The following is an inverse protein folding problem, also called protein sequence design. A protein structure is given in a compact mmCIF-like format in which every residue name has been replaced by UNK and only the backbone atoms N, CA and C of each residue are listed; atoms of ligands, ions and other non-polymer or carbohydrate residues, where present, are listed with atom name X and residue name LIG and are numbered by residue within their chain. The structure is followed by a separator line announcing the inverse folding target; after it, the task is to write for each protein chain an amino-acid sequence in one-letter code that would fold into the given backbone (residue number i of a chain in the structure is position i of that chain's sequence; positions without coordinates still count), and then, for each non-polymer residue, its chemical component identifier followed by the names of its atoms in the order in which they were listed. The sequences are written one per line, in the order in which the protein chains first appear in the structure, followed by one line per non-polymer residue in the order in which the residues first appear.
data_IF_808055180108
#
_entry.id   IF_808055180108
#
_cell.length_a   1.000
_cell.length_b   1.000
_cell.length_c   1.000
_cell.angle_alpha   90.00
_cell.angle_beta   90.00
_cell.angle_gamma   90.00
#
_symmetry.space_group_name_H-M   'P 1'
#
loop_
_entity.id
_entity.type
_entity.pdbx_description
1 polymer ?
#
# COMPACT_ATOMS: atom_id res chain seq x y z
N UNK A 1 -10.43 -28.35 20.69
CA UNK A 1 -9.61 -29.14 20.21
C UNK A 1 -9.84 -30.87 20.14
N UNK A 2 -10.09 -31.15 21.17
CA UNK A 2 -11.21 -32.54 21.43
C UNK A 2 -11.40 -33.42 20.28
N UNK A 3 -12.25 -32.77 19.75
CA UNK A 3 -12.37 -33.37 18.46
C UNK A 3 -12.06 -33.06 16.91
N UNK A 4 -11.02 -32.40 16.75
CA UNK A 4 -9.73 -32.17 15.65
C UNK A 4 -9.07 -33.45 16.34
N UNK A 5 -8.68 -34.33 17.56
CA UNK A 5 -8.13 -34.91 18.42
C UNK A 5 -6.81 -34.09 17.56
N UNK A 6 -6.62 -33.31 18.17
CA UNK A 6 -4.97 -32.58 17.76
C UNK A 6 -4.33 -32.23 19.24
N UNK A 7 -3.53 -33.14 19.53
CA UNK A 7 -2.76 -32.54 20.89
C UNK A 7 -1.96 -31.73 20.64
N UNK A 8 -1.09 -30.82 21.96
CA UNK A 8 -0.64 -29.98 21.86
C UNK A 8 0.97 -30.21 20.89
N UNK A 9 1.41 -31.37 21.45
CA UNK A 9 2.79 -32.01 20.32
C UNK A 9 2.42 -31.43 19.21
N UNK A 10 1.15 -31.81 18.47
CA UNK A 10 0.72 -32.36 17.34
C UNK A 10 0.94 -30.00 16.39
N UNK A 11 0.40 -29.88 17.58
CA UNK A 11 -0.02 -28.00 17.23
C UNK A 11 1.90 -27.19 16.83
N UNK A 12 2.67 -27.94 17.97
CA UNK A 12 4.01 -27.79 18.16
C UNK A 12 4.65 -28.12 16.98
N UNK A 13 4.11 -29.53 16.36
CA UNK A 13 5.08 -29.88 15.29
C UNK A 13 4.55 -29.35 13.99
N UNK A 14 3.61 -28.13 13.92
CA UNK A 14 2.88 -27.55 13.00
C UNK A 14 2.88 -26.41 13.05
N UNK A 15 3.53 -25.74 14.22
CA UNK A 15 3.84 -24.34 14.32
C UNK A 15 4.85 -24.11 15.35
N UNK A 16 6.23 -24.48 14.96
CA UNK A 16 7.00 -24.67 15.70
C UNK A 16 7.53 -23.19 16.27
N UNK A 17 7.36 -22.00 15.63
CA UNK A 17 8.05 -20.69 16.27
C UNK A 17 6.91 -20.00 16.99
N UNK A 18 5.80 -20.81 17.12
CA UNK A 18 5.03 -20.34 18.38
C UNK A 18 4.96 -20.43 19.51
N UNK A 19 5.08 -19.40 20.68
CA UNK A 19 4.97 -19.77 21.81
C UNK A 19 3.71 -20.23 22.15
N UNK A 20 3.97 -21.38 23.45
CA UNK A 20 2.98 -22.37 23.30
C UNK A 20 1.73 -22.44 23.69
N UNK A 21 1.71 -20.61 24.50
CA UNK A 21 0.39 -20.00 25.31
C UNK A 21 -0.60 -19.62 23.77
N UNK A 22 0.10 -19.07 22.42
CA UNK A 22 -0.66 -18.51 21.53
C UNK A 22 -0.90 -19.91 20.27
N UNK A 23 -0.46 -20.95 20.36
CA UNK A 23 -0.67 -22.28 19.66
C UNK A 23 -1.74 -22.63 19.08
N UNK A 24 -2.72 -22.46 20.43
CA UNK A 24 -4.58 -22.56 19.90
C UNK A 24 -5.11 -21.73 19.23
N UNK A 25 -4.60 -20.49 19.79
CA UNK A 25 -5.79 -19.59 19.11
C UNK A 25 -5.05 -19.49 17.79
N UNK A 26 -3.67 -19.20 17.57
CA UNK A 26 -2.54 -18.91 16.02
C UNK A 26 -3.09 -20.35 15.32
N UNK A 27 -3.32 -21.58 15.72
CA UNK A 27 -3.78 -23.22 15.17
C UNK A 27 -5.45 -22.58 14.10
N UNK A 28 -6.03 -22.00 15.56
CA UNK A 28 -7.70 -21.73 15.12
C UNK A 28 -8.05 -20.59 14.03
N UNK A 29 -6.71 -19.14 13.99
CA UNK A 29 -7.38 -18.67 13.11
C UNK A 29 -6.27 -19.13 11.78
N UNK A 30 -5.56 -19.75 11.69
CA UNK A 30 -4.92 -20.59 10.56
C UNK A 30 -6.52 -20.95 9.69
N UNK A 31 -6.92 -22.17 10.90
CA UNK A 31 -8.35 -22.91 10.37
C UNK A 31 -9.15 -22.05 9.50
N UNK A 32 -9.67 -20.73 10.49
CA UNK A 32 -10.34 -19.85 9.92
C UNK A 32 -10.40 -19.35 8.73
N UNK A 33 -8.70 -18.96 8.32
CA UNK A 33 -8.52 -18.15 7.28
C UNK A 33 -8.64 -19.55 6.05
N UNK A 34 -8.72 -20.84 6.20
CA UNK A 34 -9.09 -22.08 5.63
C UNK A 34 -10.50 -22.11 4.98
N UNK A 35 -11.12 -22.06 6.25
CA UNK A 35 -12.76 -22.19 6.57
C UNK A 35 -13.57 -21.32 5.74
N UNK A 36 -13.30 -19.85 5.92
CA UNK A 36 -14.13 -18.93 5.13
C UNK A 36 -13.68 -18.54 3.91
N UNK A 37 -14.36 -17.67 2.97
CA UNK A 37 -13.89 -16.97 2.25
C UNK A 37 -13.27 -15.82 2.83
N UNK A 38 -12.14 -14.90 2.19
CA UNK A 38 -11.53 -13.65 2.67
C UNK A 38 -12.60 -12.67 2.91
N UNK A 39 -12.92 -11.71 3.98
CA UNK A 39 -13.75 -10.73 4.56
C UNK A 39 -15.12 -11.44 4.88
N UNK A 40 -15.39 -12.28 5.61
CA UNK A 40 -16.50 -13.10 6.24
C UNK A 40 -16.89 -12.39 7.41
N UNK A 41 -17.74 -11.48 7.65
CA UNK A 41 -18.02 -10.39 8.36
C UNK A 41 -18.81 -11.07 9.59
N UNK A 42 -19.52 -12.21 8.99
CA UNK A 42 -20.27 -13.32 10.22
C UNK A 42 -19.24 -14.34 11.50
N UNK A 43 -18.37 -14.45 10.48
CA UNK A 43 -17.29 -15.52 11.35
C UNK A 43 -16.45 -14.18 11.71
N UNK A 44 -16.34 -13.42 10.91
CA UNK A 44 -15.51 -12.42 12.02
C UNK A 44 -15.63 -11.09 13.38
N UNK A 45 -17.68 -11.50 13.15
CA UNK A 45 -18.02 -11.12 14.43
C UNK A 45 -17.74 -12.13 15.56
N UNK A 46 -18.02 -13.22 15.54
CA UNK A 46 -17.65 -14.48 15.76
C UNK A 46 -16.46 -14.49 16.68
N UNK A 47 -15.44 -14.46 16.09
CA UNK A 47 -14.21 -14.74 16.33
C UNK A 47 -14.04 -13.19 17.17
N UNK A 48 -14.13 -12.22 16.78
CA UNK A 48 -13.79 -11.09 17.56
C UNK A 48 -14.20 -11.09 19.28
N UNK A 49 -16.02 -10.92 18.99
CA UNK A 49 -16.44 -11.77 20.73
C UNK A 49 -15.61 -12.93 21.72
N UNK A 50 -15.82 -14.14 20.70
CA UNK A 50 -15.15 -14.81 22.01
C UNK A 50 -13.93 -16.15 21.70
N UNK A 51 -13.30 -14.92 20.65
CA UNK A 51 -11.49 -15.69 19.85
C UNK A 51 -11.42 -16.82 18.98
N UNK A 52 -10.67 -16.92 18.31
CA UNK A 52 -11.01 -18.29 17.48
C UNK A 52 -10.67 -19.18 17.59
N UNK A 53 -10.00 -20.03 19.03
CA UNK A 53 -10.14 -21.13 19.43
C UNK A 53 -11.52 -21.75 19.75
N UNK A 54 -12.00 -20.74 20.68
CA UNK A 54 -13.56 -21.13 21.19
C UNK A 54 -14.59 -21.22 20.09
N UNK A 55 -14.58 -19.91 18.98
CA UNK A 55 -15.19 -20.25 17.65
C UNK A 55 -15.66 -21.40 17.25
N UNK A 56 -14.00 -22.18 16.69
CA UNK A 56 -13.85 -23.04 15.91
C UNK A 56 -14.48 -24.23 16.45
N UNK A 57 -14.48 -24.22 17.96
CA UNK A 57 -14.49 -25.46 18.58
C UNK A 57 -16.51 -25.73 18.86
N UNK A 58 -17.12 -24.56 18.15
CA UNK A 58 -18.47 -24.48 18.38
C UNK A 58 -18.44 -25.43 16.92
N UNK A 59 -18.12 -24.60 15.96
CA UNK A 59 -18.32 -24.90 14.94
C UNK A 59 -18.20 -26.74 14.33
N UNK A 60 -16.70 -27.23 14.52
CA UNK A 60 -16.56 -28.33 14.84
C UNK A 60 -17.01 -29.36 15.75
N UNK A 61 -17.89 -29.12 16.72
CA UNK A 61 -18.50 -29.53 17.81
C UNK A 61 -20.11 -29.71 16.89
N UNK A 62 -20.40 -29.24 15.75
CA UNK A 62 -21.57 -28.85 15.22
C UNK A 62 -22.75 -28.50 16.26
N UNK A 63 -22.50 -27.80 16.82
CA UNK A 63 -23.04 -26.84 18.34
C UNK A 63 -24.32 -25.99 17.83
N UNK A 64 -25.44 -26.14 18.17
CA UNK A 64 -26.40 -25.07 17.77
C UNK A 64 -26.08 -23.73 18.24
N UNK A 65 -27.03 -22.56 16.58
CA UNK A 65 -26.82 -21.49 17.00
C UNK A 65 -27.59 -20.85 18.66
N UNK A 66 -28.40 -21.64 18.96
CA UNK A 66 -29.14 -21.19 20.50
C UNK A 66 -27.37 -21.29 21.60
N UNK A 67 -26.89 -22.59 21.03
CA UNK A 67 -25.43 -22.73 22.13
C UNK A 67 -24.17 -21.15 21.55
N UNK A 68 -24.37 -21.11 20.61
CA UNK A 68 -23.28 -20.20 20.16
C UNK A 68 -23.67 -18.85 20.63
N UNK A 69 -24.89 -18.58 20.21
CA UNK A 69 -25.47 -17.49 20.79
C UNK A 69 -25.20 -16.95 22.42
N UNK A 70 -25.65 -18.38 23.02
CA UNK A 70 -25.37 -18.19 24.70
C UNK A 70 -23.86 -18.28 24.87
N UNK A 71 -23.16 -18.82 24.37
CA UNK A 71 -21.68 -18.73 25.12
C UNK A 71 -21.09 -17.08 24.31
N UNK A 72 -21.72 -16.64 23.17
CA UNK A 72 -21.18 -15.06 23.02
C UNK A 72 -22.29 -14.12 24.50
N UNK A 73 -23.39 -14.22 24.78
CA UNK A 73 -24.03 -13.54 25.65
C UNK A 73 -22.93 -13.64 26.93
N UNK A 74 -22.56 -14.92 27.57
CA UNK A 74 -22.04 -15.30 28.48
C UNK A 74 -19.97 -14.41 28.60
N UNK A 75 -19.89 -14.26 27.06
CA UNK A 75 -18.84 -13.27 27.10
C UNK A 75 -19.37 -12.08 26.64
N UNK A 76 -20.47 -11.36 27.18
CA UNK A 76 -20.63 -9.56 27.56
C UNK A 76 -21.22 -9.40 26.35
N UNK A 77 -21.57 -10.18 25.29
CA UNK A 77 -21.86 -9.14 23.70
C UNK A 77 -23.76 -9.02 24.02
N UNK A 78 -24.27 -7.67 23.78
CA UNK A 78 -25.49 -7.06 24.01
C UNK A 78 -26.79 -8.08 22.80
N UNK A 79 -27.45 -8.00 23.36
CA UNK A 79 -28.64 -8.41 22.17
C UNK A 79 -28.69 -7.73 21.16
N UNK A 80 -28.66 -6.13 21.21
CA UNK A 80 -28.62 -5.25 19.87
C UNK A 80 -27.17 -5.69 18.96
N UNK A 81 -26.44 -5.92 19.44
CA UNK A 81 -24.90 -6.53 18.50
C UNK A 81 -25.55 -7.72 17.73
N UNK A 82 -26.35 -8.97 18.00
CA UNK A 82 -27.48 -9.77 16.94
C UNK A 82 -28.15 -8.95 16.13
N UNK A 83 -29.01 -7.99 16.42
CA UNK A 83 -29.75 -7.57 15.37
C UNK A 83 -28.84 -7.07 14.33
N UNK A 84 -27.57 -6.50 14.53
CA UNK A 84 -27.06 -6.17 13.30
C UNK A 84 -26.84 -7.11 12.10
N UNK A 85 -27.06 -8.21 12.14
CA UNK A 85 -27.14 -9.64 10.81
C UNK A 85 -28.38 -9.72 10.97
N UNK A 86 -29.51 -9.57 11.70
CA UNK A 86 -30.84 -9.81 11.40
C UNK A 86 -31.25 -11.35 12.33
N UNK A 87 -32.00 -12.48 11.81
CA UNK A 87 -32.18 -13.05 12.96
C UNK A 87 -30.78 -14.10 12.32
N UNK A 88 -30.11 -13.90 13.77
CA UNK A 88 -28.85 -14.61 14.24
C UNK A 88 -29.23 -15.72 13.64
N UNK A 89 -29.68 -16.80 14.35
CA UNK A 89 -29.99 -18.24 13.98
C UNK A 89 -30.03 -18.63 12.97
N UNK A 90 -30.68 -17.68 11.59
CA UNK A 90 -30.79 -17.98 10.23
C UNK A 90 -29.37 -18.07 9.74
N UNK A 91 -28.20 -16.68 9.93
CA UNK A 91 -27.65 -16.05 9.43
C UNK A 91 -26.09 -16.91 9.82
N UNK A 92 -26.28 -17.63 10.99
CA UNK A 92 -25.71 -18.55 11.57
C UNK A 92 -25.87 -20.00 10.74
N UNK A 93 -27.00 -20.67 10.49
CA UNK A 93 -27.06 -21.63 9.88
C UNK A 93 -26.63 -21.63 8.05
N UNK A 94 -26.81 -20.45 8.06
CA UNK A 94 -26.42 -20.07 6.14
C UNK A 94 -24.72 -19.85 6.68
N UNK A 95 -24.13 -19.61 7.43
CA UNK A 95 -22.40 -19.12 7.77
C UNK A 95 -22.22 -20.89 7.73
N UNK A 96 -23.11 -21.68 8.74
CA UNK A 96 -21.92 -23.28 8.66
C UNK A 96 -22.46 -23.66 7.43
N UNK A 97 -23.58 -23.39 6.46
CA UNK A 97 -23.53 -24.86 5.26
C UNK A 97 -22.35 -24.18 4.21
N UNK A 98 -21.94 -22.94 4.50
CA UNK A 98 -20.21 -23.02 3.66
C UNK A 98 -19.44 -23.26 4.07
N UNK A 99 -19.48 -23.19 5.32
CA UNK A 99 -17.70 -23.43 6.26
C UNK A 99 -17.74 -25.16 5.95
N UNK A 100 -19.22 -25.69 6.47
CA UNK A 100 -19.08 -27.41 7.11
C UNK A 100 -17.78 -27.82 5.86
N UNK A 101 -17.81 -27.95 4.98
CA UNK A 101 -17.19 -28.14 3.60
C UNK A 101 -15.82 -28.02 3.71
N UNK A 102 -15.14 -27.19 4.53
CA UNK A 102 -13.80 -27.06 4.62
C UNK A 102 -13.14 -26.89 5.74
N UNK A 103 -13.94 -27.19 7.24
CA UNK A 103 -13.83 -27.77 8.24
C UNK A 103 -13.29 -29.17 8.55
N UNK A 104 -12.26 -29.25 8.45
CA UNK A 104 -11.06 -30.70 8.06
C UNK A 104 -9.85 -30.05 8.71
N UNK A 105 -9.57 -31.08 9.26
CA UNK A 105 -7.84 -30.88 9.99
C UNK A 105 -6.85 -31.28 8.63
N UNK A 106 -7.25 -32.19 7.77
CA UNK A 106 -6.13 -32.36 6.66
C UNK A 106 -5.82 -30.98 6.12
N UNK A 107 -7.47 -30.45 5.75
CA UNK A 107 -7.03 -29.51 4.51
C UNK A 107 -5.95 -28.23 5.44
N UNK A 108 -6.31 -28.23 6.42
CA UNK A 108 -5.35 -26.92 6.97
C UNK A 108 -3.92 -27.45 7.39
N UNK A 109 -4.02 -28.53 8.21
CA UNK A 109 -2.47 -29.10 7.89
C UNK A 109 -2.01 -29.11 6.04
N UNK A 110 -2.66 -29.20 5.65
CA UNK A 110 -1.43 -29.01 4.25
C UNK A 110 -1.89 -27.43 3.51
N UNK A 111 -2.50 -26.99 3.87
CA UNK A 111 -2.12 -25.57 3.96
C UNK A 111 -0.83 -25.32 4.79
N UNK A 112 -0.75 -25.21 6.26
CA UNK A 112 0.47 -25.45 6.42
C UNK A 112 1.94 -25.48 6.20
N UNK A 113 1.68 -26.91 5.61
CA UNK A 113 2.64 -27.54 5.26
C UNK A 113 3.23 -27.28 3.77
N UNK A 114 2.22 -26.59 3.30
CA UNK A 114 2.13 -25.77 1.86
C UNK A 114 3.10 -24.48 1.64
N UNK A 115 2.47 -23.86 3.25
CA UNK A 115 3.53 -22.70 2.95
C UNK A 115 4.84 -22.78 3.66
N UNK A 116 5.28 -23.48 4.28
CA UNK A 116 6.47 -24.00 4.52
C UNK A 116 7.26 -24.49 4.09
N UNK A 117 6.91 -25.32 2.99
CA UNK A 117 7.47 -26.04 1.89
C UNK A 117 7.78 -25.01 0.41
N UNK A 118 7.64 -23.92 0.29
CA UNK A 118 8.05 -22.42 -0.72
C UNK A 118 8.25 -21.61 0.49
N UNK A 119 9.02 -21.48 1.62
CA UNK A 119 9.37 -20.97 2.06
C UNK A 119 9.03 -19.88 3.10
N UNK A 120 7.72 -19.75 3.21
CA UNK A 120 6.71 -19.32 3.81
C UNK A 120 6.14 -19.26 5.13
N UNK A 121 5.52 -18.70 5.93
CA UNK A 121 5.01 -19.08 7.30
C UNK A 121 3.66 -18.32 7.14
N UNK A 122 2.75 -18.87 8.41
CA UNK A 122 1.84 -17.83 8.72
C UNK A 122 1.68 -16.37 9.75
N UNK A 123 1.50 -15.42 9.59
CA UNK A 123 1.54 -14.37 10.23
C UNK A 123 0.04 -14.39 11.10
N UNK A 124 -0.25 -13.55 12.30
CA UNK A 124 -1.45 -13.50 12.75
C UNK A 124 -1.36 -12.13 14.08
N UNK A 125 -2.75 -11.98 14.28
CA UNK A 125 -2.54 -10.75 15.16
C UNK A 125 -1.22 -10.72 16.11
N UNK A 126 -1.44 -11.85 16.79
CA UNK A 126 -0.04 -12.22 17.91
C UNK A 126 1.55 -11.50 17.40
N UNK A 127 1.66 -11.52 15.80
CA UNK A 127 3.12 -11.13 15.71
C UNK A 127 3.29 -9.58 15.64
N UNK A 128 4.92 -9.22 16.41
CA UNK A 128 4.96 -7.93 16.84
C UNK A 128 5.41 -7.43 15.51
N UNK A 129 5.07 -7.69 14.13
CA UNK A 129 5.10 -7.22 13.06
C UNK A 129 3.94 -7.26 12.15
N UNK A 130 2.93 -7.47 13.01
CA UNK A 130 1.32 -7.59 12.84
C UNK A 130 1.09 -5.93 11.35
N UNK A 131 0.42 -5.86 10.36
CA UNK A 131 -0.19 -4.88 10.61
C UNK A 131 -1.30 -3.95 10.97
N UNK A 132 -0.97 -3.12 11.84
CA UNK A 132 -1.82 -2.80 13.07
C UNK A 132 -3.35 -2.45 12.03
N UNK A 133 -2.80 -1.47 10.87
CA UNK A 133 -3.66 -1.03 10.08
C UNK A 133 -5.00 -1.73 9.76
N UNK A 134 -4.24 -3.18 9.55
CA UNK A 134 -5.18 -4.39 9.14
C UNK A 134 -6.90 -4.05 10.06
N UNK A 135 -6.75 -3.79 11.32
CA UNK A 135 -7.74 -3.22 12.35
C UNK A 135 -8.83 -2.41 12.19
N UNK A 136 -8.59 -1.98 10.77
CA UNK A 136 -9.71 -0.77 10.28
C UNK A 136 -10.88 -1.67 10.09
N UNK A 137 -10.70 -2.76 9.12
CA UNK A 137 -11.31 -3.57 8.69
C UNK A 137 -12.80 -4.32 9.08
N UNK A 138 -12.24 -3.80 10.39
CA UNK A 138 -13.19 -3.96 11.47
C UNK A 138 -13.43 -5.72 11.40
N UNK A 139 -14.83 -6.40 11.34
CA UNK A 139 -15.39 -7.67 11.17
C UNK A 139 -15.02 -8.07 9.93
N UNK A 140 -14.36 -7.72 8.64
CA UNK A 140 -13.58 -7.95 7.89
C UNK A 140 -12.87 -8.22 7.99
N UNK A 141 -11.71 -7.75 8.91
CA UNK A 141 -10.38 -8.41 9.11
C UNK A 141 -9.54 -9.71 8.53
N UNK A 142 -8.49 -9.80 8.58
CA UNK A 142 -8.15 -11.18 8.21
C UNK A 142 -7.84 -12.08 9.31
N UNK A 143 -8.00 -12.98 9.60
CA UNK A 143 -8.04 -13.68 10.60
C UNK A 143 -6.37 -13.95 11.27
N UNK A 144 -5.59 -14.65 9.88
CA UNK A 144 -4.11 -14.75 9.49
C UNK A 144 -3.97 -14.13 7.62
N UNK A 145 -2.58 -13.83 7.53
CA UNK A 145 -2.04 -13.74 6.72
C UNK A 145 -0.94 -14.89 6.52
N UNK A 146 -0.67 -15.85 5.45
CA UNK A 146 -0.09 -16.09 4.68
C UNK A 146 0.83 -15.22 3.99
N UNK A 147 2.53 -15.50 4.42
CA UNK A 147 3.34 -14.52 3.78
C UNK A 147 4.74 -15.20 3.14
N UNK A 148 5.05 -14.75 1.99
CA UNK A 148 6.79 -15.61 1.70
C UNK A 148 7.32 -14.06 1.51
N UNK A 149 8.29 -14.32 2.33
CA UNK A 149 9.20 -13.21 2.41
C UNK A 149 9.71 -12.53 4.10
N UNK A 150 9.75 -11.35 4.30
CA UNK A 150 10.28 -10.58 5.77
C UNK A 150 9.01 -10.26 6.27
N UNK A 151 9.01 -10.40 7.47
CA UNK A 151 8.01 -10.25 8.14
C UNK A 151 8.20 -8.79 8.75
N UNK A 152 9.36 -8.44 8.83
CA UNK A 152 9.91 -7.05 8.77
C UNK A 152 9.55 -5.83 8.53
N UNK A 153 9.39 -6.37 6.80
CA UNK A 153 8.88 -5.81 5.71
C UNK A 153 7.29 -4.89 5.84
N UNK A 154 6.69 -5.65 6.99
CA UNK A 154 4.96 -5.68 7.31
C UNK A 154 5.12 -4.82 8.37
N UNK A 155 6.05 -4.83 9.30
CA UNK A 155 6.06 -3.96 10.64
C UNK A 155 6.41 -2.65 10.43
N UNK A 156 6.89 -2.40 8.84
CA UNK A 156 7.21 -0.97 8.09
C UNK A 156 5.87 0.23 7.18
N UNK A 157 5.22 -0.76 7.23
CA UNK A 157 4.37 -0.38 6.80
C UNK A 157 2.97 0.85 7.21
N UNK A 158 3.55 1.18 8.71
CA UNK A 158 2.79 2.31 9.06
C UNK A 158 3.05 4.02 8.01
N UNK A 159 4.43 3.69 7.32
CA UNK A 159 4.51 4.75 6.26
C UNK A 159 4.42 4.15 4.99
N UNK A 160 3.45 4.09 4.45
CA UNK A 160 3.34 3.27 3.24
C UNK A 160 2.04 4.51 2.23
N UNK A 161 2.50 3.97 0.78
CA UNK A 161 1.13 4.25 -0.23
C UNK A 161 1.12 2.93 -1.05
N UNK A 162 -0.42 2.78 -1.02
CA UNK A 162 -0.99 2.03 -2.08
C UNK A 162 -1.45 2.56 -3.34
N UNK A 163 -0.35 1.56 -4.26
CA UNK A 163 -0.20 2.30 -5.73
C UNK A 163 -1.20 1.05 -6.43
N UNK A 164 -2.30 1.60 -7.57
CA UNK A 164 -2.57 1.20 -8.18
C UNK A 164 -3.32 1.73 -9.37
N UNK A 165 -3.55 0.73 -10.42
CA UNK A 165 -4.25 0.92 -11.83
C UNK A 165 -4.34 0.19 -12.46
N UNK A 166 -4.08 0.34 -13.60
CA UNK A 166 -4.55 0.12 -15.42
C UNK A 166 -3.52 -1.30 -15.36
N UNK A 167 -3.79 -2.88 -15.80
CA UNK A 167 -3.29 -4.05 -15.77
C UNK A 167 -2.63 -3.87 -17.19
N UNK A 168 -2.99 -2.91 -18.11
CA UNK A 168 -2.33 -2.73 -19.37
C UNK A 168 -2.10 -0.94 -18.84
N UNK A 169 -0.69 -0.59 -18.49
CA UNK A 169 -0.07 0.70 -18.58
C UNK A 169 0.45 1.15 -19.64
N UNK A 170 -0.02 2.41 -20.02
CA UNK A 170 0.67 3.29 -21.06
C UNK A 170 1.91 3.71 -20.80
N UNK A 171 3.01 4.12 -21.89
CA UNK A 171 4.48 4.65 -21.20
C UNK A 171 4.08 5.94 -20.57
N UNK A 172 3.15 6.57 -20.39
CA UNK A 172 2.68 7.65 -19.69
C UNK A 172 2.71 7.07 -18.27
N UNK A 173 1.50 5.92 -18.01
CA UNK A 173 1.47 5.57 -16.61
C UNK A 173 2.73 4.46 -16.34
N UNK A 174 3.83 4.38 -17.14
CA UNK A 174 5.06 3.46 -16.36
C UNK A 174 6.22 5.40 -15.99
N UNK A 175 5.85 5.96 -16.74
CA UNK A 175 7.11 7.09 -16.74
C UNK A 175 6.41 8.03 -15.27
N UNK A 176 5.32 7.87 -15.02
CA UNK A 176 4.57 8.82 -13.97
C UNK A 176 4.86 7.75 -12.60
N UNK A 177 4.54 6.31 -12.82
CA UNK A 177 4.92 5.27 -11.84
C UNK A 177 6.29 5.37 -11.27
N UNK A 178 7.31 5.30 -12.52
CA UNK A 178 8.65 5.08 -11.75
C UNK A 178 8.93 6.86 -11.31
N UNK A 179 8.70 7.52 -11.78
CA UNK A 179 8.51 9.31 -10.82
C UNK A 179 8.09 9.03 -9.54
N UNK A 180 6.83 8.69 -9.24
CA UNK A 180 6.51 8.72 -8.20
C UNK A 180 7.04 7.84 -6.99
N UNK A 181 7.12 6.67 -7.19
CA UNK A 181 8.29 5.84 -6.54
C UNK A 181 9.20 6.33 -6.40
N UNK A 182 10.01 6.99 -7.23
CA UNK A 182 11.38 7.60 -6.85
C UNK A 182 11.32 8.52 -6.16
N UNK A 183 10.18 9.76 -6.09
CA UNK A 183 10.39 10.19 -4.25
C UNK A 183 10.35 9.95 -3.48
N UNK A 184 8.65 8.62 -3.42
CA UNK A 184 8.34 8.34 -1.99
C UNK A 184 9.07 7.29 -1.32
N UNK A 185 10.22 6.73 -2.01
CA UNK A 185 11.08 5.29 -1.78
C UNK A 185 11.98 6.23 -0.60
N UNK A 186 13.15 7.46 -1.07
CA UNK A 186 13.82 7.76 -0.67
C UNK A 186 13.46 8.89 0.52
N UNK A 187 11.97 9.22 0.28
CA UNK A 187 11.56 10.12 1.30
C UNK A 187 11.03 8.62 2.78
N UNK A 188 11.39 7.31 2.91
CA UNK A 188 11.11 6.71 3.75
C UNK A 188 10.03 5.15 3.44
N UNK A 189 8.76 5.82 2.52
CA UNK A 189 7.16 4.99 2.26
C UNK A 189 7.85 4.07 1.75
N UNK A 190 6.84 2.69 2.18
CA UNK A 190 6.74 1.33 1.99
C UNK A 190 5.68 1.35 0.88
N UNK A 191 6.21 0.69 -0.49
CA UNK A 191 5.26 0.86 -1.46
C UNK A 191 4.27 -0.59 -1.84
N UNK A 192 2.79 -0.51 -1.42
CA UNK A 192 1.73 -1.34 -1.10
C UNK A 192 0.87 -1.87 -2.25
N UNK A 193 1.23 -3.10 -3.07
CA UNK A 193 0.49 -3.31 -4.23
C UNK A 193 -0.11 -5.02 -4.83
N UNK A 194 -0.97 -4.53 -5.74
CA UNK A 194 -1.68 -5.97 -5.73
C UNK A 194 -0.84 -7.27 -6.38
N UNK A 195 0.24 -6.61 -7.41
CA UNK A 195 1.16 -7.51 -8.26
C UNK A 195 0.51 -8.15 -9.14
N UNK A 196 -0.18 -7.16 -9.69
CA UNK A 196 -0.82 -7.46 -11.18
C UNK A 196 -0.12 -6.92 -12.11
N UNK A 197 -0.06 -6.82 -13.47
CA UNK A 197 0.70 -6.88 -14.59
C UNK A 197 0.27 -4.97 -14.65
N UNK A 198 1.30 -4.31 -15.64
CA UNK A 198 0.88 -2.69 -15.77
C UNK A 198 1.60 -2.11 -14.26
N UNK A 199 0.61 -0.99 -13.67
CA UNK A 199 0.90 -0.22 -12.61
C UNK A 199 1.03 -1.02 -11.78
N UNK A 200 1.02 -2.09 -11.05
CA UNK A 200 0.91 -2.35 -9.92
C UNK A 200 2.62 -3.13 -10.30
N UNK A 201 2.79 -3.63 -11.18
CA UNK A 201 4.08 -4.54 -11.72
C UNK A 201 5.28 -3.44 -11.61
N UNK A 202 5.03 -2.55 -12.05
CA UNK A 202 6.21 -0.87 -12.20
C UNK A 202 5.95 -0.81 -11.13
N UNK A 203 5.47 -0.43 -10.38
CA UNK A 203 5.36 -0.14 -8.74
C UNK A 203 6.35 -0.88 -7.81
N UNK A 204 5.98 -2.07 -7.81
CA UNK A 204 7.06 -2.90 -7.26
C UNK A 204 8.78 -3.26 -8.00
N UNK A 205 8.98 -2.96 -9.29
CA UNK A 205 10.24 -3.10 -10.05
C UNK A 205 10.58 -1.76 -9.29
N UNK A 206 10.27 -0.74 -9.77
CA UNK A 206 10.59 0.78 -9.21
C UNK A 206 10.83 0.51 -7.85
N UNK A 207 10.07 0.44 -7.06
CA UNK A 207 10.50 0.09 -5.30
C UNK A 207 11.61 -0.62 -5.46
N UNK A 208 11.82 -1.67 -5.76
CA UNK A 208 13.22 -2.97 -6.00
C UNK A 208 14.43 -2.41 -6.52
N UNK A 209 13.91 -1.51 -7.44
CA UNK A 209 15.15 -0.22 -8.39
C UNK A 209 15.92 -0.01 -7.32
N UNK A 210 15.20 0.76 -6.74
CA UNK A 210 15.66 1.80 -5.33
C UNK A 210 15.97 1.23 -4.13
N UNK A 211 15.52 0.09 -3.56
CA UNK A 211 16.39 -0.84 -2.40
C UNK A 211 15.18 -0.80 -1.19
N UNK A 212 14.00 -0.24 -1.62
CA UNK A 212 13.19 0.34 -1.38
C UNK A 212 11.95 -0.87 -0.67
N UNK A 213 10.98 -1.02 0.80
CA UNK A 213 10.31 -1.83 0.67
C UNK A 213 8.85 -1.85 -0.11
N UNK A 214 8.53 -2.97 -0.38
CA UNK A 214 7.40 -3.52 -1.00
C UNK A 214 6.73 -4.42 -0.77
N UNK A 215 5.55 -4.35 -0.24
CA UNK A 215 4.55 -5.39 -0.29
C UNK A 215 3.49 -5.81 -1.09
N UNK A 216 3.48 -6.98 -1.85
CA UNK A 216 1.86 -7.34 -2.65
C UNK A 216 1.24 -8.13 -2.44
N UNK A 217 0.33 -7.80 -2.08
CA UNK A 217 -1.29 -8.65 -1.57
C UNK A 217 -1.48 -9.25 -2.70
N UNK A 218 -1.75 -10.86 -2.52
CA UNK A 218 -2.27 -11.45 -3.36
C UNK A 218 -3.58 -11.94 -3.21
N UNK A 219 -4.54 -12.17 -4.45
CA UNK A 219 -5.78 -12.64 -4.26
C UNK A 219 -5.92 -14.75 -4.31
N UNK A 220 -4.96 -15.28 -4.66
CA UNK A 220 -4.94 -16.66 -4.61
C UNK A 220 -3.57 -17.46 -3.59
N UNK A 221 -3.59 -18.38 -3.02
CA UNK A 221 -2.73 -18.88 -2.36
C UNK A 221 -0.96 -18.46 -2.96
N UNK A 222 0.08 -18.76 -1.62
CA UNK A 222 1.17 -18.41 -2.21
C UNK A 222 1.93 -19.24 -2.67
N UNK A 223 1.51 -20.70 -3.31
CA UNK A 223 2.26 -22.15 -3.59
C UNK A 223 2.70 -21.40 -4.83
N UNK A 224 2.08 -20.70 -5.06
CA UNK A 224 2.24 -20.16 -6.80
C UNK A 224 1.84 -18.82 -6.83
N UNK A 225 2.67 -17.94 -7.47
CA UNK A 225 2.48 -16.62 -8.28
C UNK A 225 2.03 -16.31 -9.23
N UNK A 226 0.79 -15.58 -9.22
CA UNK A 226 0.19 -14.82 -10.16
C UNK A 226 -0.39 -13.07 -9.88
N UNK A 227 0.01 -12.84 -11.62
CA UNK A 227 0.16 -13.65 -12.67
C UNK A 227 1.31 -14.43 -13.10
N UNK A 228 1.47 -15.23 -13.74
CA UNK A 228 2.71 -15.98 -14.06
C UNK A 228 3.70 -15.63 -14.62
N UNK A 229 3.44 -14.40 -15.55
CA UNK A 229 4.26 -13.57 -16.02
C UNK A 229 5.28 -12.78 -15.16
N UNK A 230 4.32 -12.46 -13.96
CA UNK A 230 4.98 -11.81 -12.90
C UNK A 230 5.71 -12.16 -11.90
N UNK A 231 5.97 -13.95 -11.96
CA UNK A 231 6.60 -14.57 -11.41
C UNK A 231 7.83 -14.48 -10.80
N UNK A 232 8.57 -14.24 -11.53
CA UNK A 232 10.08 -13.44 -11.38
C UNK A 232 10.12 -12.37 -10.48
N UNK A 233 9.21 -11.52 -10.56
CA UNK A 233 9.28 -10.00 -10.05
C UNK A 233 8.62 -10.75 -8.50
N UNK A 234 7.42 -11.58 -7.97
CA UNK A 234 6.92 -11.19 -7.12
C UNK A 234 8.20 -11.96 -6.41
N UNK A 235 8.94 -13.36 -6.83
CA UNK A 235 10.38 -13.91 -6.43
C UNK A 235 10.87 -12.98 -5.66
N UNK A 236 11.32 -11.98 -6.37
CA UNK A 236 12.33 -10.73 -5.87
C UNK A 236 11.56 -9.88 -4.94
N UNK A 237 10.27 -9.71 -4.92
CA UNK A 237 9.60 -9.02 -3.43
C UNK A 237 9.69 -9.84 -2.74
N UNK A 238 9.47 -11.27 -2.73
CA UNK A 238 9.63 -12.47 -1.69
C UNK A 238 11.41 -12.13 -0.92
N UNK A 239 11.96 -11.82 -1.38
CA UNK A 239 13.90 -12.00 -0.95
C UNK A 239 14.04 -10.64 -0.53
N UNK A 240 13.51 -9.58 -0.90
CA UNK A 240 13.33 -8.18 -0.09
C UNK A 240 12.67 -7.22 1.09
N UNK A 241 11.12 -8.04 0.54
CA UNK A 241 10.04 -6.74 1.12
C UNK A 241 9.22 -8.32 1.52
N UNK A 242 7.40 -8.53 1.17
CA UNK A 242 7.02 -9.32 1.41
C UNK A 242 6.01 -9.69 0.38
N UNK A 243 5.46 -10.93 0.25
CA UNK A 243 3.96 -11.63 -0.77
C UNK A 243 3.32 -11.54 -0.09
N UNK A 244 1.91 -11.32 0.60
CA UNK A 244 1.37 -11.89 1.07
C UNK A 244 -0.13 -12.42 0.68
N UNK A 245 -0.89 -13.46 1.54
CA UNK A 245 -2.33 -13.23 0.89
C UNK A 245 -2.92 -13.53 2.12
N UNK A 246 -4.34 -13.47 2.14
CA UNK A 246 -5.53 -14.24 3.12
C UNK A 246 -5.78 -15.22 2.69
N UNK A 247 -5.98 -15.77 1.67
CA UNK A 247 -6.27 -17.10 1.08
C UNK A 247 -5.32 -18.28 1.63
N UNK A 248 -5.28 -19.61 1.85
CA UNK A 248 -4.49 -20.36 1.93
C UNK A 248 -3.64 -20.67 1.27
N UNK A 249 -2.69 -21.30 0.69
CA UNK A 249 -1.82 -21.90 -0.19
C UNK A 249 -2.41 -22.76 -1.07
N UNK A 250 -2.36 -23.51 -2.54
CA UNK A 250 -3.57 -24.43 -2.75
C UNK A 250 -4.80 -23.13 -3.61
N UNK A 251 -4.67 -22.03 -3.07
CA UNK A 251 -6.46 -21.56 -3.52
C UNK A 251 -6.20 -20.63 -4.79
N UNK A 252 -7.15 -20.82 -5.52
CA UNK A 252 -6.84 -20.89 -6.84
C UNK A 252 -7.23 -19.31 -7.17
N UNK A 253 -6.68 -18.00 -7.70
CA UNK A 253 -7.22 -16.71 -8.13
C UNK A 253 -8.70 -16.93 -8.70
N UNK A 254 -9.99 -16.01 -8.26
CA UNK A 254 -10.86 -15.90 -8.55
C UNK A 254 -11.33 -14.13 -9.03
N UNK A 255 -12.46 -13.86 -9.52
CA UNK A 255 -12.69 -12.22 -10.07
C UNK A 255 -13.00 -11.89 -8.46
N UNK A 256 -14.17 -12.92 -7.70
CA UNK A 256 -13.94 -12.24 -6.44
C UNK A 256 -13.05 -12.02 -5.19
N UNK A 257 -12.08 -12.93 -5.37
CA UNK A 257 -10.90 -13.17 -4.70
C UNK A 257 -10.10 -11.80 -5.00
N UNK A 258 -9.98 -11.61 -6.23
CA UNK A 258 -9.73 -10.09 -6.44
C UNK A 258 -9.93 -8.84 -5.96
N UNK A 259 -11.40 -8.81 -5.83
CA UNK A 259 -12.02 -7.64 -5.23
C UNK A 259 -11.88 -7.85 -4.08
N UNK A 260 -12.32 -8.73 -3.28
CA UNK A 260 -12.09 -9.39 -1.48
C UNK A 260 -10.47 -8.46 -1.63
N UNK A 261 -9.36 -9.03 -1.96
CA UNK A 261 -8.28 -8.56 -1.85
C UNK A 261 -8.19 -7.23 -1.69
N UNK A 262 -8.60 -6.47 -2.39
CA UNK A 262 -8.60 -4.98 -2.63
C UNK A 262 -8.46 -4.48 -1.33
N UNK A 263 -9.89 -4.85 -0.54
CA UNK A 263 -9.40 -4.35 0.70
C UNK A 263 -8.30 -4.11 1.69
N UNK A 264 -7.26 -5.47 1.31
CA UNK A 264 -6.42 -5.36 1.86
C UNK A 264 -5.33 -4.46 1.33
N UNK A 265 -4.81 -3.85 0.21
CA UNK A 265 -4.12 -3.11 -0.44
C UNK A 265 -4.30 -1.77 -0.02
N UNK A 266 -5.68 -1.26 -0.09
CA UNK A 266 -6.23 -0.45 0.78
C UNK A 266 -6.15 0.01 2.09
N UNK A 267 -6.10 -1.26 3.30
CA UNK A 267 -6.39 -0.99 4.48
C UNK A 267 -4.55 -1.30 4.84
N UNK A 268 -3.61 -1.54 3.98
CA UNK A 268 -2.46 -1.40 4.18
C UNK A 268 -1.52 -0.38 4.36
N UNK A 269 -1.92 0.31 3.01
CA UNK A 269 -1.44 1.95 2.63
C UNK A 269 -2.37 2.78 3.73
N UNK A 270 -1.10 3.96 3.62
CA UNK A 270 -2.02 5.36 4.65
C UNK A 270 -2.80 5.83 3.50
N UNK A 271 -2.34 5.88 2.42
CA UNK A 271 -3.06 6.56 1.32
C UNK A 271 -3.49 5.63 -0.14
N UNK A 272 -4.12 6.25 -0.39
CA UNK A 272 -3.94 5.14 -1.83
C UNK A 272 -3.38 6.23 -3.65
N UNK A 273 -2.73 5.89 -4.13
CA UNK A 273 -2.39 6.35 -5.24
C UNK A 273 -3.44 5.90 -6.23
N UNK A 274 -3.58 6.14 -7.34
CA UNK A 274 -4.07 5.54 -8.60
C UNK A 274 -3.58 6.51 -9.70
N UNK A 275 -2.69 5.63 -10.50
CA UNK A 275 -1.75 6.58 -11.76
C UNK A 275 -2.86 6.41 -13.43
N UNK A 276 -3.45 5.12 -13.88
CA UNK A 276 -4.16 5.24 -14.63
C UNK A 276 -5.89 4.32 -14.10
N UNK A 277 -6.61 4.97 -14.69
CA UNK A 277 -7.52 3.88 -14.27
C UNK A 277 -9.05 3.93 -15.54
N UNK A 278 -9.18 3.34 -16.33
CA UNK A 278 -10.92 3.33 -17.09
C UNK A 278 -11.78 3.19 -16.42
N UNK A 279 -12.83 3.41 -16.91
CA UNK A 279 -13.80 3.50 -15.73
C UNK A 279 -14.64 2.49 -15.34
N UNK A 280 -14.76 1.59 -15.75
CA UNK A 280 -14.62 -0.31 -14.80
C UNK A 280 -13.18 -0.71 -14.58
N UNK A 281 -12.27 0.18 -14.44
CA UNK A 281 -11.37 -0.36 -13.73
C UNK A 281 -11.34 -1.38 -12.37
N UNK A 282 -10.69 -2.36 -11.95
CA UNK A 282 -10.70 -2.88 -10.95
C UNK A 282 -9.92 -2.04 -9.77
N UNK A 283 -9.12 -0.85 -10.18
CA UNK A 283 -8.65 0.11 -9.44
C UNK A 283 -9.41 0.96 -8.61
N UNK A 284 -10.38 0.93 -9.53
CA UNK A 284 -11.65 1.82 -8.64
C UNK A 284 -12.46 1.06 -7.83
N UNK A 285 -12.49 -0.51 -7.03
CA UNK A 285 -13.09 -1.04 -6.74
C UNK A 285 -11.86 -0.45 -5.24
N UNK A 286 -10.56 -0.55 -5.75
CA UNK A 286 -9.68 -0.53 -4.48
C UNK A 286 -9.79 1.24 -3.92
N UNK A 287 -10.31 1.82 -5.02
CA UNK A 287 -10.66 3.13 -4.05
C UNK A 287 -12.05 3.42 -3.58
N UNK A 288 -13.13 2.53 -3.67
CA UNK A 288 -14.20 2.15 -2.79
C UNK A 288 -14.03 1.70 -1.58
N UNK A 289 -13.13 1.11 -1.52
CA UNK A 289 -12.54 0.36 -0.12
C UNK A 289 -11.82 1.39 0.59
N UNK A 290 -11.06 2.21 0.21
CA UNK A 290 -10.25 3.45 0.67
C UNK A 290 -11.32 4.63 1.16
N UNK A 291 -12.32 4.84 0.73
CA UNK A 291 -12.86 5.32 1.02
C UNK A 291 -14.04 5.49 2.18
N UNK A 292 -14.09 3.78 2.28
CA UNK A 292 -15.26 2.90 3.52
C UNK A 292 -14.21 3.36 4.64
N UNK A 293 -12.83 3.22 4.67
CA UNK A 293 -11.70 3.08 5.86
C UNK A 293 -11.63 4.85 6.03
N UNK A 294 -12.25 5.41 5.00
CA UNK A 294 -11.95 6.98 5.29
C UNK A 294 -10.26 7.55 5.26
N UNK A 295 -9.54 6.95 4.08
CA UNK A 295 -8.21 7.40 4.03
C UNK A 295 -8.52 7.97 2.49
N UNK A 296 -6.77 8.75 2.63
CA UNK A 296 -6.59 9.82 1.41
C UNK A 296 -6.42 9.28 0.29
N UNK A 297 -7.26 9.55 -0.97
CA UNK A 297 -7.25 8.80 -2.51
C UNK A 297 -6.22 9.96 -3.37
N UNK A 298 -5.22 9.66 -3.86
CA UNK A 298 -4.75 10.84 -4.94
C UNK A 298 -5.18 9.80 -6.31
N UNK A 299 -5.11 10.79 -6.89
CA UNK A 299 -5.16 10.49 -8.54
C UNK A 299 -4.35 11.52 -9.40
N UNK A 300 -3.45 10.31 -10.67
CA UNK A 300 -2.90 11.71 -11.36
C UNK A 300 -3.46 12.04 -12.25
N UNK A 301 -3.61 13.11 -12.58
CA UNK A 301 -4.84 13.67 -14.50
C UNK A 301 -3.64 12.65 -15.34
N UNK A 302 -4.82 12.91 -16.89
CA UNK A 302 -4.15 12.87 -17.82
C UNK A 302 -5.17 13.14 -19.25
N UNK A 303 -4.52 12.71 -20.33
CA UNK A 303 -5.47 13.47 -21.48
C UNK A 303 -6.51 12.75 -21.28
N UNK A 304 -7.67 13.41 -21.84
CA UNK A 304 -8.87 13.27 -21.65
C UNK A 304 -9.49 12.21 -22.93
N UNK A 305 -8.34 12.33 -23.71
CA UNK A 305 -9.05 10.94 -25.14
C UNK A 305 -8.39 10.17 -24.63
N UNK A 306 -7.32 9.58 -23.66
CA UNK A 306 -6.77 8.28 -23.48
C UNK A 306 -8.10 7.77 -22.23
N UNK A 307 -8.81 6.53 -22.58
CA UNK A 307 -9.33 5.91 -21.66
C UNK A 307 -8.92 4.91 -20.22
N UNK A 308 -7.67 5.22 -20.53
CA UNK A 308 -6.64 4.87 -19.29
C UNK A 308 -7.17 6.04 -18.21
N UNK A 309 -7.16 7.27 -18.74
CA UNK A 309 -7.39 8.27 -17.52
C UNK A 309 -8.80 8.73 -17.30
N UNK A 310 -9.79 7.79 -18.13
CA UNK A 310 -10.61 8.27 -17.79
C UNK A 310 -11.65 8.35 -16.16
N UNK A 311 -11.02 7.38 -15.71
CA UNK A 311 -11.53 7.07 -14.19
C UNK A 311 -10.55 7.68 -13.59
N UNK A 312 -9.25 7.66 -13.63
CA UNK A 312 -8.65 9.08 -12.74
C UNK A 312 -9.26 10.11 -12.85
N UNK A 313 -9.17 11.13 -14.22
CA UNK A 313 -9.87 12.07 -14.14
C UNK A 313 -11.49 12.72 -13.52
N UNK A 314 -11.98 11.41 -13.66
CA UNK A 314 -13.48 11.38 -12.91
C UNK A 314 -13.28 11.17 -11.79
N UNK A 315 -12.47 10.66 -11.04
CA UNK A 315 -11.99 10.76 -9.45
C UNK A 315 -11.92 11.81 -8.89
N UNK A 316 -10.88 12.81 -9.53
CA UNK A 316 -10.78 13.82 -9.51
C UNK A 316 -11.72 14.65 -9.62
N UNK A 317 -12.48 14.44 -10.62
CA UNK A 317 -13.52 15.82 -11.09
C UNK A 317 -14.73 15.76 -10.05
N UNK A 318 -15.24 14.50 -9.80
CA UNK A 318 -16.09 14.20 -8.61
C UNK A 318 -15.78 14.79 -7.05
N UNK A 319 -14.42 14.82 -7.22
CA UNK A 319 -13.81 14.85 -5.65
C UNK A 319 -13.43 14.22 -4.45
N UNK A 320 -13.90 13.10 -5.13
CA UNK A 320 -13.12 11.34 -4.48
C UNK A 320 -11.93 11.63 -4.28
N UNK A 321 -10.74 11.84 -5.13
CA UNK A 321 -9.39 11.74 -5.04
C UNK A 321 -8.53 13.12 -5.30
N UNK A 322 -7.84 13.64 -4.59
CA UNK A 322 -7.23 14.58 -4.77
C UNK A 322 -5.94 14.35 -6.33
N UNK A 323 -6.16 15.49 -6.77
CA UNK A 323 -5.20 15.59 -8.42
C UNK A 323 -3.72 15.39 -7.33
N UNK A 324 -3.12 14.84 -7.49
CA UNK A 324 -0.99 14.90 -7.81
C UNK A 324 -0.27 15.07 -9.24
N UNK A 325 0.38 16.30 -9.23
CA UNK A 325 1.06 16.83 -10.17
C UNK A 325 2.26 15.59 -10.03
N UNK A 326 3.36 15.21 -9.27
CA UNK A 326 4.34 14.47 -9.36
C UNK A 326 4.67 14.37 -7.75
N UNK A 327 5.79 13.32 -7.40
CA UNK A 327 6.15 12.64 -6.07
C UNK A 327 6.10 14.08 -5.08
N UNK A 328 6.60 15.02 -5.21
CA UNK A 328 6.67 16.17 -4.25
C UNK A 328 5.58 16.75 -3.73
N UNK A 329 4.67 16.94 -4.93
CA UNK A 329 3.51 17.54 -4.89
C UNK A 329 2.60 16.44 -3.35
N UNK A 330 2.57 15.10 -4.11
CA UNK A 330 2.26 13.72 -3.43
C UNK A 330 3.15 13.72 -1.82
N UNK A 331 4.42 14.00 -1.71
CA UNK A 331 5.01 14.23 -0.34
C UNK A 331 4.50 15.33 0.46
N UNK A 332 4.12 16.38 0.15
CA UNK A 332 3.53 17.69 0.44
C UNK A 332 2.04 16.93 1.51
N UNK A 333 1.29 16.62 0.62
CA UNK A 333 -0.25 15.98 0.81
C UNK A 333 -0.24 15.18 1.88
N UNK A 334 1.43 14.26 1.97
CA UNK A 334 1.69 13.05 2.70
C UNK A 334 2.48 13.60 4.31
N UNK A 335 2.20 15.14 4.65
CA UNK A 335 2.81 15.81 5.81
C UNK A 335 4.38 15.70 5.41
N UNK A 336 5.07 15.26 4.54
CA UNK A 336 6.80 15.05 4.67
C UNK A 336 7.05 16.82 4.21
N UNK A 337 7.90 17.20 4.69
CA UNK A 337 8.66 18.65 4.85
C UNK A 337 9.14 18.34 2.90
N UNK A 338 9.16 19.20 1.98
CA UNK A 338 9.55 19.03 0.79
C UNK A 338 11.04 19.86 0.92
N UNK A 339 12.09 19.24 0.85
CA UNK A 339 13.45 19.89 0.37
C UNK A 339 12.96 20.05 -0.86
N UNK A 340 12.42 22.10 -0.91
CA UNK A 340 12.19 22.62 -2.34
C UNK A 340 13.58 22.28 -2.88
N UNK A 341 14.17 21.73 -3.75
CA UNK A 341 15.76 21.73 -4.52
C UNK A 341 15.92 23.49 -4.55
N UNK A 342 16.87 23.73 -4.36
CA UNK A 342 17.63 25.08 -4.41
C UNK A 342 17.01 26.20 -5.38
N UNK A 343 16.19 27.48 -5.25
CA UNK A 343 15.56 27.76 -6.43
C UNK A 343 16.61 27.91 -7.45
N UNK A 344 16.56 27.84 -8.37
CA UNK A 344 17.56 27.87 -9.59
C UNK A 344 17.71 29.55 -9.29
N UNK A 345 18.92 29.63 -9.56
CA UNK A 345 19.59 31.32 -9.01
C UNK A 345 18.90 32.29 -10.05
N UNK A 346 18.51 31.64 -11.22
CA UNK A 346 17.39 32.45 -12.49
C UNK A 346 15.85 32.67 -11.77
N UNK A 347 15.38 31.88 -11.22
CA UNK A 347 13.98 32.02 -10.91
C UNK A 347 13.64 33.21 -10.07
N UNK A 348 12.48 33.79 -10.63
CA UNK A 348 12.36 34.95 -10.29
C UNK A 348 12.88 36.14 -10.47
N UNK A 349 14.29 36.12 -11.00
CA UNK A 349 14.59 37.16 -12.07
C UNK A 349 14.49 37.50 -13.20
N UNK A 350 13.92 38.64 -13.69
CA UNK A 350 13.59 39.51 -14.88
C UNK A 350 14.47 39.60 -15.97
N UNK A 351 13.97 39.31 -16.94
CA UNK A 351 14.82 39.05 -18.32
C UNK A 351 16.25 40.01 -18.21
N UNK A 352 16.48 41.09 -17.80
CA UNK A 352 17.60 41.77 -17.97
C UNK A 352 18.77 41.22 -16.58
N UNK A 353 17.92 41.42 -15.32
CA UNK A 353 18.77 40.60 -15.01
C UNK A 353 19.35 38.82 -15.62
N UNK A 354 18.50 38.29 -15.58
CA UNK A 354 19.03 37.02 -16.52
C UNK A 354 20.21 37.33 -17.45
N UNK A 355 20.22 38.08 -18.29
CA UNK A 355 21.09 38.20 -19.12
C UNK A 355 22.23 38.94 -18.65
N UNK A 356 22.06 39.60 -17.77
CA UNK A 356 23.68 40.50 -17.01
C UNK A 356 23.87 39.01 -16.29
N UNK A 357 23.50 38.28 -15.54
CA UNK A 357 24.04 37.15 -14.61
C UNK A 357 24.89 36.34 -15.46
N UNK A 358 23.98 35.86 -16.54
CA UNK A 358 24.97 34.73 -17.82
C UNK A 358 25.98 35.40 -18.22
N UNK A 359 26.09 37.04 -18.86
CA UNK A 359 27.07 37.57 -19.12
C UNK A 359 28.25 37.32 -17.99
N UNK A 360 28.32 37.44 -17.24
CA UNK A 360 29.34 38.03 -15.55
C UNK A 360 29.58 36.66 -15.81
N UNK A 361 29.07 35.33 -15.81
CA UNK A 361 29.16 34.06 -15.64
C UNK A 361 30.44 33.85 -14.50
N UNK A 362 31.88 33.51 -14.52
CA UNK A 362 32.65 33.06 -12.99
C UNK A 362 33.69 34.13 -13.04
N UNK A 363 33.36 34.92 -13.78
CA UNK A 363 34.53 36.46 -14.01
C UNK A 363 34.27 37.82 -13.60
N UNK A 364 35.41 38.42 -13.62
CA UNK A 364 35.14 39.71 -12.90
C UNK A 364 35.25 40.59 -14.24
N UNK A 365 33.90 41.22 -14.52
CA UNK A 365 33.65 42.09 -16.03
C UNK A 365 33.46 43.02 -15.50
N UNK A 366 34.42 44.06 -16.76
CA UNK A 366 33.18 46.09 -16.43
C UNK A 366 32.19 45.88 -17.11
N UNK A 367 30.96 46.83 -16.76
CA UNK A 367 30.36 47.09 -16.94
C UNK A 367 29.90 47.33 -18.77
N UNK A 368 31.04 47.55 -19.72
CA UNK A 368 31.28 48.01 -20.84
C UNK A 368 31.25 46.31 -21.18
N UNK A 369 32.17 45.51 -21.36
CA UNK A 369 32.32 44.08 -21.01
C UNK A 369 30.89 43.29 -21.10
N UNK A 370 30.43 43.42 -19.67
CA UNK A 370 29.14 43.05 -19.62
C UNK A 370 27.58 43.32 -20.51
N UNK A 371 27.68 44.71 -21.36
CA UNK A 371 27.11 45.20 -22.09
C UNK A 371 26.94 44.82 -23.67
N UNK A 372 28.51 44.51 -23.58
CA UNK A 372 28.80 43.56 -25.21
C UNK A 372 28.20 42.34 -25.43
N UNK A 373 28.84 41.58 -24.28
CA UNK A 373 28.24 40.14 -23.76
C UNK A 373 26.95 39.93 -23.96
N UNK A 374 26.10 40.57 -22.90
CA UNK A 374 24.80 40.87 -23.14
C UNK A 374 23.76 41.48 -24.08
N UNK A 375 24.40 42.10 -24.78
CA UNK A 375 23.79 42.72 -25.74
C UNK A 375 22.68 44.37 -24.94
N UNK A 376 23.57 44.57 -24.00
CA UNK A 376 22.38 45.67 -23.07
C UNK A 376 23.16 46.75 -23.65
N UNK A 377 22.27 48.01 -23.60
CA UNK A 377 22.50 49.46 -23.37
C UNK A 377 22.98 49.41 -21.98
N UNK A 378 23.86 50.80 -22.14
CA UNK A 378 25.11 51.11 -20.32
C UNK A 378 23.32 51.14 -18.86
N UNK A 379 22.42 51.92 -19.81
CA UNK A 379 21.45 51.87 -18.36
C UNK A 379 20.79 50.46 -18.13
N UNK A 380 20.59 49.95 -19.01
CA UNK A 380 20.02 48.55 -19.43
C UNK A 380 20.69 47.64 -18.29
N UNK A 381 21.97 47.58 -18.57
CA UNK A 381 22.71 46.83 -17.87
C UNK A 381 22.95 47.21 -16.27
N UNK A 382 23.13 48.97 -15.81
CA UNK A 382 23.19 49.36 -14.73
C UNK A 382 22.06 48.77 -14.10
N UNK A 383 20.81 49.17 -14.33
CA UNK A 383 19.58 48.79 -13.86
C UNK A 383 19.40 47.02 -13.47
N UNK A 384 19.71 46.08 -14.53
CA UNK A 384 19.82 44.91 -13.87
C UNK A 384 20.89 44.32 -12.78
N UNK A 385 22.55 44.96 -12.93
CA UNK A 385 23.42 44.69 -11.69
C UNK A 385 22.94 45.38 -10.61
N UNK A 386 21.86 46.56 -10.21
CA UNK A 386 21.42 46.89 -9.10
C UNK A 386 20.22 46.37 -8.69
N UNK A 387 19.79 45.56 -9.38
CA UNK A 387 18.68 44.92 -8.62
C UNK A 387 19.47 43.48 -8.37
N UNK A 388 20.55 42.68 -8.85
CA UNK A 388 21.10 41.64 -8.39
C UNK A 388 21.84 41.83 -7.01
N UNK A 389 22.59 42.82 -7.42
CA UNK A 389 23.45 43.52 -5.95
C UNK A 389 22.52 43.45 -4.87
N UNK A 390 21.46 44.04 -4.78
CA UNK A 390 20.45 43.73 -3.82
C UNK A 390 19.93 42.66 -3.55
N UNK A 391 19.91 42.11 -4.46
CA UNK A 391 19.16 40.23 -4.16
C UNK A 391 20.62 39.20 -4.04
N UNK A 392 21.79 39.97 -3.52
CA UNK A 392 23.30 40.03 -2.82
C UNK A 392 23.56 37.96 -4.47
N UNK A 393 23.15 38.61 -5.31
CA UNK A 393 23.27 37.53 -6.15
C UNK A 393 25.10 38.09 -7.33
N UNK A 394 24.89 39.00 -7.45
CA UNK A 394 26.45 39.77 -7.83
C UNK A 394 27.51 40.68 -6.51
N UNK A 395 28.23 40.48 -6.41
CA UNK A 395 28.79 41.94 -6.00
C UNK A 395 30.14 42.88 -6.92
N UNK A 396 29.92 43.87 -6.56
CA UNK A 396 30.68 45.04 -7.07
C UNK A 396 32.31 45.29 -6.35
N UNK A 397 33.22 45.26 -7.15
CA UNK A 397 34.99 44.88 -6.71
C UNK A 397 34.99 46.73 -7.60
N UNK A 398 35.26 47.58 -7.18
CA UNK A 398 35.66 48.89 -7.49
C UNK A 398 34.86 49.21 -9.17
N UNK A 399 35.32 48.88 -10.00
CA UNK A 399 34.74 49.53 -10.96
C UNK A 399 34.08 47.97 -11.76
N UNK A 400 34.62 46.71 -11.49
CA UNK A 400 34.11 45.48 -11.82
C UNK A 400 32.70 45.00 -11.22
N UNK A 401 32.23 43.88 -11.39
CA UNK A 401 30.85 43.02 -11.23
C UNK A 401 31.85 41.30 -11.50
N UNK A 402 31.60 40.94 -10.13
CA UNK A 402 31.32 39.29 -10.49
C UNK A 402 30.31 39.19 -9.74
N UNK A 403 30.26 37.40 -10.19
CA UNK A 403 29.21 36.66 -9.08
C UNK A 403 29.07 36.35 -8.04
N UNK A 404 28.35 36.63 -7.26
CA UNK A 404 28.33 36.23 -5.67
C UNK A 404 28.79 34.77 -5.71
N UNK A 405 29.78 34.22 -4.79
CA UNK A 405 30.17 33.02 -4.38
C UNK A 405 29.36 32.33 -2.80
N UNK A 406 27.93 32.60 -3.26
CA UNK A 406 27.56 31.64 -2.07
C UNK A 406 27.68 30.08 -1.41
N UNK A 407 28.30 30.26 -0.54
CA UNK A 407 28.44 29.04 -0.14
C UNK A 407 27.77 28.37 0.41
N UNK A 408 27.82 26.91 -0.54
CA UNK A 408 26.77 25.85 -0.12
C UNK A 408 26.86 25.30 0.71
#
# INVERSE_FOLDING_TARGET
MADLKISISDLRAMLPDVAEEHLEEVFSRSAWSVICEPGDGFAGFVVSKIGAAKALEVEVHGLSSKHLKSKMLAAGVGEMEFDAFGVFEKVHAEARERWKSRISLELIRVALFKITKVGGFLMTPFDPNWPGQLSDLGLHSPFALWVRGNSSALGKLEHSVSIVGSRGATSYGEFVTDSMVSSLVPAGFSIVSGGAYGIDGIAHRSTLALRGNTVAVMAGGLDKFYPSGNSDLLRRVSQTGAVISEVPPGTIPSKWRFLQRNRLISALGQSTLVIEANWRSGALNTVSHCERLERAIYAVPGPITSPKSAGTNKLIAEGRAQLVVDGDDLLEHLGQAIRLPPRDELDGLGVLEKRVLDAIGYDVLEIAEICSSAGLTRDEARFGLSNLELDGLVLRRDNAWTKSQTTV
#
